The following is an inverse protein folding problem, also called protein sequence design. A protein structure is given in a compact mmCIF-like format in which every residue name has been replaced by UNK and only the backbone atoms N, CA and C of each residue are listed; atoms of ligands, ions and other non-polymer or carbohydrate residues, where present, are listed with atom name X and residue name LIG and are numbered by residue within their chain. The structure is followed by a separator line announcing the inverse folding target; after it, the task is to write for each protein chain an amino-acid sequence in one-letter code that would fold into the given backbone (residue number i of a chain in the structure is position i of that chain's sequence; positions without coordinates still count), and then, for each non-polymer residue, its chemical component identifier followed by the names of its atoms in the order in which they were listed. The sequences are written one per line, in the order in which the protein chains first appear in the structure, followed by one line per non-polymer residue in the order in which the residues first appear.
data_IF_924351855435
#
_entry.id   IF_924351855435
#
_cell.length_a   1.000
_cell.length_b   1.000
_cell.length_c   1.000
_cell.angle_alpha   90.00
_cell.angle_beta   90.00
_cell.angle_gamma   90.00
#
_symmetry.space_group_name_H-M   'P 1'
#
loop_
_entity.id
_entity.type
_entity.pdbx_description
1 polymer ?
#
# COMPACT_ATOMS: atom_id res chain seq x y z
N UNK A 1 -23.50 7.84 -17.83
CA UNK A 1 -22.95 7.60 -16.72
C UNK A 1 -21.62 7.96 -16.59
N UNK A 2 -21.14 8.94 -15.27
CA UNK A 2 -20.12 9.54 -15.48
C UNK A 2 -19.18 8.07 -15.20
N UNK A 3 -17.81 8.18 -15.45
CA UNK A 3 -16.80 7.24 -14.75
C UNK A 3 -16.81 7.19 -13.49
N UNK A 4 -16.55 6.18 -13.21
CA UNK A 4 -16.79 5.76 -10.95
C UNK A 4 -15.01 6.56 -11.00
N UNK A 5 -15.56 7.74 -10.00
CA UNK A 5 -14.30 8.90 -9.15
C UNK A 5 -13.39 7.55 -8.31
N UNK A 6 -11.95 7.87 -8.34
CA UNK A 6 -11.60 6.76 -7.18
C UNK A 6 -11.73 5.82 -7.10
N UNK A 7 -12.39 5.01 -8.19
CA UNK A 7 -12.53 3.24 -7.85
C UNK A 7 -11.14 2.65 -8.68
N UNK A 8 -10.10 3.25 -8.60
CA UNK A 8 -9.21 2.78 -9.60
C UNK A 8 -7.89 2.22 -8.72
N UNK A 9 -7.75 2.57 -7.49
CA UNK A 9 -7.61 2.12 -6.41
C UNK A 9 -8.15 1.90 -5.33
N UNK A 10 -7.73 0.80 -4.26
CA UNK A 10 -6.05 -0.09 -4.31
C UNK A 10 -6.39 -1.20 -5.63
N UNK A 11 -5.34 -1.70 -5.98
CA UNK A 11 -5.26 -3.12 -7.09
C UNK A 11 -5.25 -4.54 -6.13
N UNK A 12 -6.93 -4.69 -5.99
CA UNK A 12 -7.22 -6.18 -5.66
C UNK A 12 -5.91 -7.55 -5.96
N UNK A 13 -5.88 -6.98 -7.21
CA UNK A 13 -4.95 -7.99 -8.01
C UNK A 13 -3.81 -8.64 -7.82
N UNK A 14 -3.07 -6.99 -7.13
CA UNK A 14 -1.73 -7.10 -6.58
C UNK A 14 -1.95 -7.73 -5.18
N UNK A 15 -3.23 -7.33 -4.32
CA UNK A 15 -3.10 -8.03 -2.81
C UNK A 15 -3.25 -9.21 -2.88
N UNK A 16 -4.06 -10.26 -4.26
CA UNK A 16 -4.31 -11.41 -4.04
C UNK A 16 -2.91 -11.94 -4.31
N UNK A 17 -2.11 -11.50 -5.62
CA UNK A 17 -0.51 -11.89 -5.73
C UNK A 17 0.23 -12.21 -4.22
N UNK A 18 0.30 -10.69 -3.77
CA UNK A 18 0.79 -11.29 -2.70
C UNK A 18 0.62 -12.25 -1.25
N UNK A 19 -0.98 -12.14 -1.24
CA UNK A 19 -1.57 -13.35 -0.63
C UNK A 19 -1.13 -14.23 -0.83
N UNK A 20 -1.11 -15.03 -2.29
CA UNK A 20 -0.33 -16.17 -3.03
C UNK A 20 0.70 -16.74 -2.71
N UNK A 21 1.96 -15.57 -2.32
CA UNK A 21 3.26 -15.44 -2.36
C UNK A 21 2.95 -16.27 -0.66
N UNK A 22 2.08 -15.37 0.33
CA UNK A 22 2.18 -16.08 1.48
C UNK A 22 1.93 -17.75 1.70
N UNK A 23 0.91 -17.81 0.86
CA UNK A 23 0.48 -19.17 0.93
C UNK A 23 1.39 -20.39 1.09
N UNK A 24 1.37 -21.04 1.81
CA UNK A 24 2.18 -22.21 2.09
C UNK A 24 2.03 -23.64 1.13
N UNK A 25 0.53 -23.54 0.93
CA UNK A 25 -0.20 -24.38 0.12
C UNK A 25 -0.04 -23.93 -1.26
N UNK A 26 0.25 -22.55 -2.03
CA UNK A 26 0.65 -22.72 -3.07
C UNK A 26 1.58 -23.58 -3.86
N UNK A 27 1.64 -23.26 -5.25
CA UNK A 27 1.80 -24.10 -6.23
C UNK A 27 3.21 -23.51 -6.25
N UNK A 28 4.82 -23.80 -6.50
CA UNK A 28 5.95 -23.03 -6.90
C UNK A 28 5.89 -22.38 -8.01
N UNK A 29 5.22 -22.70 -9.27
CA UNK A 29 4.69 -21.93 -10.31
C UNK A 29 4.01 -20.76 -10.09
N UNK A 30 3.26 -20.63 -9.05
CA UNK A 30 1.63 -20.10 -8.78
C UNK A 30 2.83 -18.71 -8.43
N UNK A 31 3.43 -19.01 -7.19
CA UNK A 31 4.26 -18.55 -6.72
C UNK A 31 5.48 -17.36 -7.62
N UNK A 32 6.35 -17.99 -8.29
CA UNK A 32 6.72 -17.21 -8.76
C UNK A 32 5.99 -16.17 -10.05
N UNK A 33 5.06 -16.80 -10.78
CA UNK A 33 4.11 -15.83 -11.30
C UNK A 33 3.86 -14.89 -10.80
N UNK A 34 3.59 -14.86 -9.49
CA UNK A 34 2.85 -13.62 -8.64
C UNK A 34 3.83 -12.62 -8.00
N UNK A 35 5.24 -13.26 -7.78
CA UNK A 35 6.29 -12.46 -7.48
C UNK A 35 6.45 -11.89 -9.19
N UNK A 36 6.77 -11.85 -10.30
CA UNK A 36 6.39 -11.24 -11.15
C UNK A 36 5.64 -10.30 -11.35
N UNK A 37 4.30 -10.61 -11.45
CA UNK A 37 3.53 -9.51 -11.28
C UNK A 37 3.28 -8.45 -10.01
N UNK A 38 3.91 -8.88 -9.24
CA UNK A 38 3.97 -7.86 -7.83
C UNK A 38 4.94 -6.80 -8.31
N UNK A 39 6.24 -7.47 -8.46
CA UNK A 39 7.51 -6.51 -8.95
C UNK A 39 7.08 -5.62 -10.21
N UNK A 40 6.66 -6.01 -11.13
CA UNK A 40 5.98 -5.74 -12.27
C UNK A 40 4.80 -4.31 -12.29
N UNK A 41 3.99 -4.90 -10.98
CA UNK A 41 2.87 -4.06 -10.53
C UNK A 41 3.72 -2.51 -9.29
N UNK A 42 4.69 -2.73 -8.77
CA UNK A 42 5.71 -2.19 -8.17
C UNK A 42 5.90 -0.76 -8.42
N UNK A 43 6.43 -1.42 -9.85
CA UNK A 43 7.56 -1.05 -10.47
C UNK A 43 6.57 0.20 -11.36
N UNK A 44 5.57 0.09 -12.20
CA UNK A 44 4.58 0.43 -12.69
C UNK A 44 3.85 1.76 -11.86
N UNK A 45 3.53 1.05 -10.75
CA UNK A 45 2.51 2.23 -9.58
C UNK A 45 3.15 2.91 -9.19
N UNK A 46 4.49 2.83 -8.89
CA UNK A 46 5.44 3.45 -8.00
C UNK A 46 5.57 3.28 -6.56
N UNK A 47 5.07 2.04 -5.94
CA UNK A 47 4.59 1.83 -4.52
C UNK A 47 6.04 1.44 -3.66
N UNK A 48 7.02 2.57 -3.71
CA UNK A 48 7.88 2.63 -2.66
C UNK A 48 7.35 2.18 -1.36
N UNK A 49 6.49 2.90 -0.53
CA UNK A 49 5.89 2.22 0.97
C UNK A 49 5.51 0.10 0.77
N UNK A 50 5.14 0.16 -0.31
CA UNK A 50 4.52 -1.34 -0.18
C UNK A 50 5.42 -1.98 -0.55
N UNK A 51 6.63 -1.49 -1.39
CA UNK A 51 8.45 -2.59 -1.59
C UNK A 51 8.64 -2.20 -0.37
N UNK A 52 8.96 -1.11 0.86
CA UNK A 52 9.50 -1.58 1.48
C UNK A 52 8.68 -2.38 2.79
N UNK A 53 7.25 -2.50 2.76
CA UNK A 53 6.91 -3.41 3.75
C UNK A 53 6.70 -5.08 3.14
N UNK A 54 6.86 -5.02 2.08
CA UNK A 54 7.20 -6.49 1.70
C UNK A 54 8.77 -6.87 1.46
N UNK A 55 9.67 -5.82 1.51
CA UNK A 55 10.97 -6.71 1.11
C UNK A 55 11.93 -5.98 2.04
N UNK A 56 11.85 -5.32 2.98
CA UNK A 56 12.56 -4.87 3.81
C UNK A 56 13.36 -5.95 4.66
N UNK A 57 14.39 -5.80 5.23
CA UNK A 57 14.53 -7.08 5.39
C UNK A 57 14.47 -7.62 6.96
N UNK A 58 14.24 -6.23 7.77
CA UNK A 58 13.69 -6.70 9.52
C UNK A 58 12.17 -6.65 9.29
N UNK A 59 11.97 -6.00 8.53
CA UNK A 59 10.37 -5.36 9.04
C UNK A 59 9.33 -5.56 7.66
N UNK A 60 9.69 -6.44 6.96
CA UNK A 60 9.29 -6.97 5.17
C UNK A 60 8.52 -8.31 6.06
N UNK A 61 6.97 -8.28 5.61
CA UNK A 61 6.34 -9.65 5.61
C UNK A 61 6.51 -10.52 5.05
N UNK A 62 7.71 -10.64 3.94
CA UNK A 62 8.06 -11.67 2.99
C UNK A 62 9.13 -12.07 3.15
N UNK A 63 10.21 -10.84 4.40
CA UNK A 63 11.60 -11.71 4.34
C UNK A 63 12.20 -11.18 5.68
N UNK A 64 11.19 -11.40 6.68
CA UNK A 64 11.44 -11.23 8.38
C UNK A 64 11.75 -12.71 8.34
N UNK A 65 13.17 -13.22 8.23
CA UNK A 65 13.86 -14.26 9.04
C UNK A 65 13.96 -13.67 10.47
N UNK A 66 12.92 -13.99 10.95
CA UNK A 66 12.93 -14.24 12.58
C UNK A 66 13.76 -13.18 13.55
N UNK A 67 13.08 -12.45 14.01
CA UNK A 67 13.31 -11.28 15.36
C UNK A 67 12.59 -10.73 15.27
N UNK A 68 11.20 -11.09 16.31
CA UNK A 68 10.99 -9.91 17.03
C UNK A 68 11.33 -9.48 17.97
N UNK A 69 11.98 -8.46 17.45
CA UNK A 69 12.32 -7.37 18.73
C UNK A 69 11.22 -6.89 19.51
N UNK A 70 10.40 -7.93 20.52
CA UNK A 70 9.97 -7.23 21.25
C UNK A 70 10.60 -7.42 22.73
N UNK A 71 10.66 -6.35 22.98
CA UNK A 71 11.40 -5.79 24.86
C UNK A 71 10.88 -7.07 25.63
N UNK A 72 12.42 -7.32 26.22
CA UNK A 72 12.51 -8.43 27.24
C UNK A 72 11.98 -7.97 28.37
N UNK A 73 10.42 -8.74 29.47
CA UNK A 73 11.59 -8.54 30.43
C UNK A 73 11.06 -10.61 31.03
N UNK A 74 11.73 -10.85 32.02
CA UNK A 74 11.72 -11.78 32.54
C UNK A 74 10.21 -12.89 33.21
N UNK A 75 9.56 -13.57 32.90
CA UNK A 75 9.99 -14.67 34.31
C UNK A 75 9.01 -15.32 33.79
N UNK A 76 9.33 -16.76 34.05
CA UNK A 76 8.78 -18.12 34.26
C UNK A 76 7.00 -18.42 34.49
N UNK A 77 6.60 -18.71 33.22
CA UNK A 77 4.87 -19.11 33.49
C UNK A 77 4.66 -20.59 32.32
N UNK A 78 4.20 -21.38 32.55
CA UNK A 78 4.12 -22.38 31.59
C UNK A 78 3.09 -22.71 30.84
N UNK A 79 2.83 -23.26 29.61
CA UNK A 79 2.30 -23.09 28.41
C UNK A 79 0.48 -24.21 29.09
N UNK A 80 -0.64 -23.32 28.93
CA UNK A 80 -1.64 -23.61 29.07
C UNK A 80 -1.82 -23.01 27.33
N UNK A 81 -2.12 -24.20 26.51
CA UNK A 81 -2.11 -24.77 25.52
C UNK A 81 -3.39 -23.60 24.91
N UNK A 82 -3.31 -22.59 24.43
CA UNK A 82 -4.60 -21.89 23.98
C UNK A 82 -4.61 -21.69 22.51
N UNK A 83 -5.79 -22.00 21.77
CA UNK A 83 -5.91 -22.04 20.50
C UNK A 83 -5.22 -20.92 19.65
N UNK A 84 -5.00 -19.65 20.49
CA UNK A 84 -4.58 -18.35 19.79
C UNK A 84 -3.29 -18.55 19.75
N UNK A 85 -2.24 -19.29 20.45
CA UNK A 85 -0.83 -19.38 20.13
C UNK A 85 -0.68 -20.52 19.19
N UNK A 86 -1.30 -21.53 18.50
CA UNK A 86 -1.46 -21.95 17.05
C UNK A 86 -1.19 -20.86 16.20
N UNK A 87 -1.60 -20.01 15.64
CA UNK A 87 -1.77 -19.33 14.72
C UNK A 87 -0.30 -18.32 14.68
N UNK A 88 0.19 -18.32 15.79
CA UNK A 88 1.30 -17.20 15.92
C UNK A 88 2.52 -17.87 15.86
N UNK A 89 2.96 -19.00 15.20
CA UNK A 89 4.39 -19.50 15.07
C UNK A 89 4.07 -20.13 13.76
N UNK A 90 3.54 -19.72 12.46
CA UNK A 90 4.08 -20.24 11.35
C UNK A 90 4.03 -18.92 10.30
N UNK A 91 5.28 -18.06 10.57
CA UNK A 91 5.70 -17.97 9.39
C UNK A 91 6.47 -18.44 8.31
N UNK A 92 5.16 -18.60 7.30
CA UNK A 92 5.97 -19.40 6.41
C UNK A 92 7.22 -19.00 5.44
N UNK A 93 8.16 -19.83 6.00
CA UNK A 93 9.89 -20.00 5.27
C UNK A 93 9.42 -19.76 3.64
N UNK A 94 9.16 -18.61 3.20
CA UNK A 94 9.62 -18.62 1.76
C UNK A 94 10.44 -19.42 1.12
N UNK A 95 9.89 -20.13 0.09
CA UNK A 95 10.68 -20.53 -0.79
C UNK A 95 11.27 -19.73 -1.84
N UNK A 96 10.74 -18.46 -1.81
CA UNK A 96 10.79 -17.70 -2.93
C UNK A 96 11.34 -16.45 -2.38
N UNK A 97 12.43 -16.14 -2.04
CA UNK A 97 12.60 -14.59 -1.67
C UNK A 97 12.73 -13.27 -2.43
N UNK A 98 12.52 -12.05 -2.12
CA UNK A 98 11.87 -11.27 -2.36
C UNK A 98 13.47 -10.15 -2.28
N UNK A 99 14.44 -9.99 -3.20
CA UNK A 99 15.59 -8.97 -3.12
C UNK A 99 15.73 -7.65 -3.17
N UNK A 100 15.91 -7.75 -1.17
CA UNK A 100 15.76 -5.86 -0.90
C UNK A 100 16.79 -5.21 -2.02
N UNK A 101 16.42 -3.98 -2.92
CA UNK A 101 17.38 -3.42 -3.55
C UNK A 101 17.21 -1.57 -2.98
N UNK A 102 17.91 -1.23 -2.18
CA UNK A 102 17.69 0.40 -1.92
C UNK A 102 17.90 1.25 -2.64
N UNK A 103 18.50 1.13 -4.11
CA UNK A 103 18.58 1.82 -5.63
C UNK A 103 17.04 1.74 -5.90
N UNK A 104 16.67 0.79 -5.91
CA UNK A 104 15.07 0.73 -6.57
C UNK A 104 14.12 1.62 -5.64
N UNK A 105 14.17 1.09 -4.50
CA UNK A 105 13.48 1.84 -3.24
C UNK A 105 13.56 3.41 -3.25
N UNK A 106 15.08 4.02 -3.14
CA UNK A 106 15.16 5.69 -3.71
C UNK A 106 14.63 6.06 -5.21
N UNK A 107 15.09 5.39 -6.03
CA UNK A 107 14.25 6.13 -7.34
C UNK A 107 12.76 6.08 -7.14
N UNK A 108 11.95 4.75 -6.81
CA UNK A 108 10.67 5.17 -6.44
C UNK A 108 9.89 5.73 -5.59
N UNK A 109 10.79 6.29 -4.56
CA UNK A 109 10.40 7.29 -3.30
C UNK A 109 10.72 8.58 -4.38
N UNK A 110 11.65 8.91 -4.83
CA UNK A 110 12.12 10.16 -5.89
C UNK A 110 11.28 10.30 -6.80
N UNK A 111 10.75 9.52 -7.83
CA UNK A 111 9.31 9.50 -8.83
C UNK A 111 8.14 9.74 -7.98
N UNK A 112 7.84 9.28 -6.57
CA UNK A 112 6.68 9.53 -5.74
C UNK A 112 6.15 11.16 -5.44
N UNK A 113 7.67 11.57 -5.09
CA UNK A 113 8.31 13.00 -4.42
C UNK A 113 7.88 13.79 -5.24
N UNK A 114 8.70 13.48 -6.90
CA UNK A 114 8.14 14.59 -7.82
C UNK A 114 6.52 14.22 -8.51
N UNK A 115 5.88 13.42 -8.17
CA UNK A 115 4.32 13.59 -8.88
C UNK A 115 3.74 14.14 -8.06
N UNK A 116 4.41 14.09 -6.61
CA UNK A 116 3.60 14.39 -5.35
C UNK A 116 3.49 15.82 -5.68
N UNK A 117 4.56 16.64 -6.08
CA UNK A 117 5.30 18.21 -6.00
C UNK A 117 4.60 18.31 -6.96
N UNK A 118 4.47 17.89 -8.66
CA UNK A 118 3.86 18.60 -9.44
C UNK A 118 2.50 18.46 -9.11
N UNK A 119 1.35 17.52 -8.76
CA UNK A 119 0.20 17.80 -8.18
C UNK A 119 -0.23 18.91 -7.22
N UNK A 120 0.64 18.91 -6.17
CA UNK A 120 0.46 19.92 -5.21
C UNK A 120 0.82 21.46 -5.67
N UNK A 121 1.78 21.64 -6.79
CA UNK A 121 1.54 22.88 -7.41
C UNK A 121 1.00 23.09 -8.62
N UNK A 122 0.30 21.84 -9.32
CA UNK A 122 -0.93 21.82 -10.25
C UNK A 122 -2.32 22.23 -8.82
N UNK A 123 -2.38 21.91 -7.35
CA UNK A 123 -3.43 22.10 -6.81
C UNK A 123 -3.58 24.01 -6.56
N UNK A 124 -2.25 24.32 -5.83
CA UNK A 124 -1.74 25.95 -5.89
C UNK A 124 -2.55 26.54 -7.14
N UNK A 125 -2.08 26.73 -8.55
CA UNK A 125 -2.68 27.61 -9.20
C UNK A 125 -3.60 27.19 -9.47
N UNK A 126 -4.36 25.79 -9.49
CA UNK A 126 -5.97 26.03 -9.42
C UNK A 126 -6.73 26.97 -8.34
N UNK A 127 -6.25 26.77 -7.48
CA UNK A 127 -6.44 27.68 -5.96
C UNK A 127 -6.52 29.41 -6.34
N UNK A 128 -5.09 29.55 -6.96
CA UNK A 128 -5.20 31.16 -7.42
C UNK A 128 -5.88 31.51 -9.03
N UNK A 129 -6.25 30.56 -9.83
CA UNK A 129 -6.57 31.07 -11.28
C UNK A 129 -7.86 30.13 -11.63
N UNK A 130 -8.10 28.78 -10.81
CA UNK A 130 -9.37 27.93 -11.28
C UNK A 130 -10.31 28.12 -9.86
N UNK A 131 -11.70 27.28 -10.25
CA UNK A 131 -12.68 27.17 -8.95
C UNK A 131 -12.48 26.77 -8.42
N UNK A 132 -13.85 26.22 -7.39
CA UNK A 132 -13.26 25.05 -6.48
C UNK A 132 -12.97 23.91 -7.01
N UNK A 133 -14.32 23.74 -8.31
CA UNK A 133 -14.55 22.35 -8.81
C UNK A 133 -13.07 22.09 -9.31
N UNK A 134 -12.00 22.86 -10.19
CA UNK A 134 -10.79 22.50 -10.07
C UNK A 134 -9.82 22.08 -9.20
N UNK A 135 -9.85 22.98 -8.17
CA UNK A 135 -8.97 22.79 -6.72
C UNK A 135 -9.57 21.60 -6.27
N UNK A 136 -10.72 20.67 -6.20
CA UNK A 136 -11.24 19.31 -5.79
C UNK A 136 -10.99 18.49 -6.81
N UNK A 137 -10.88 18.44 -8.34
CA UNK A 137 -10.17 17.66 -8.69
C UNK A 137 -8.59 17.55 -8.75
N UNK A 138 -7.99 18.38 -8.38
CA UNK A 138 -6.24 18.42 -8.33
C UNK A 138 -6.18 17.68 -6.99
N UNK A 139 -6.81 18.02 -5.85
CA UNK A 139 -6.94 17.35 -4.35
C UNK A 139 -7.12 15.87 -5.02
N UNK A 140 -8.50 15.60 -5.41
CA UNK A 140 -8.96 13.83 -6.07
C UNK A 140 -7.54 13.61 -6.48
N UNK A 141 -6.55 13.99 -7.28
CA UNK A 141 -5.37 13.26 -8.04
C UNK A 141 -4.21 13.26 -6.80
N UNK A 142 -4.69 14.26 -6.01
CA UNK A 142 -3.56 14.00 -4.84
C UNK A 142 -3.71 12.92 -4.19
N UNK A 143 -4.88 12.80 -3.42
CA UNK A 143 -5.29 11.27 -2.77
C UNK A 143 -5.57 10.00 -3.58
N UNK A 144 -5.92 10.20 -4.63
CA UNK A 144 -5.52 8.81 -5.52
C UNK A 144 -4.34 8.57 -5.52
N UNK A 145 -3.24 9.67 -5.98
CA UNK A 145 -1.59 8.78 -5.56
C UNK A 145 -1.42 8.69 -4.77
N UNK A 146 -1.67 9.35 -3.26
CA UNK A 146 -1.73 8.37 -1.87
C UNK A 146 -2.28 6.92 -1.72
N UNK A 147 -3.26 6.73 -2.57
CA UNK A 147 -3.75 5.52 -2.23
C UNK A 147 -2.92 4.52 -3.28
N UNK A 148 -2.38 4.67 -4.37
CA UNK A 148 -1.57 4.58 -5.33
C UNK A 148 0.09 4.19 -4.38
N UNK A 149 0.54 4.70 -3.91
CA UNK A 149 1.96 4.44 -3.66
C UNK A 149 1.55 3.51 -2.09
N UNK A 150 0.40 3.36 -1.39
CA UNK A 150 0.13 2.63 -0.50
C UNK A 150 0.59 3.65 0.86
N UNK A 151 0.57 4.50 1.44
CA UNK A 151 0.53 5.61 2.38
C UNK A 151 -0.73 5.88 2.73
N UNK A 152 -1.67 4.83 3.78
CA UNK A 152 -2.83 4.53 4.57
C UNK A 152 -3.02 5.75 5.34
N UNK A 153 -2.38 6.29 5.82
CA UNK A 153 -2.73 7.24 7.22
C UNK A 153 -2.89 8.83 6.08
N UNK A 154 -2.06 9.29 4.99
CA UNK A 154 -2.14 10.16 4.12
C UNK A 154 -3.56 10.57 3.02
N UNK A 155 -3.30 8.99 2.61
CA UNK A 155 -4.87 8.49 1.92
C UNK A 155 -6.09 9.11 2.51
N UNK A 156 -6.30 8.13 3.44
CA UNK A 156 -7.70 8.72 4.50
C UNK A 156 -7.65 10.44 5.03
N UNK A 157 -6.84 10.59 5.53
CA UNK A 157 -6.71 11.88 5.74
C UNK A 157 -7.11 13.26 4.69
N UNK A 158 -6.71 12.37 3.10
CA UNK A 158 -6.86 13.33 1.93
C UNK A 158 -8.52 13.22 1.56
N UNK A 159 -8.54 11.71 1.23
CA UNK A 159 -9.91 10.99 1.38
C UNK A 159 -11.52 11.85 2.26
N UNK A 160 -10.81 11.86 3.25
CA UNK A 160 -11.68 12.63 4.50
C UNK A 160 -11.79 14.15 3.88
N UNK A 161 -11.19 14.76 4.08
CA UNK A 161 -10.89 16.30 3.52
C UNK A 161 -11.70 16.36 1.92
N UNK A 162 -11.92 15.57 1.16
CA UNK A 162 -12.41 15.58 -0.25
C UNK A 162 -13.75 15.48 0.20
N UNK A 163 -14.24 13.99 0.95
CA UNK A 163 -15.74 13.88 1.16
C UNK A 163 -16.62 14.55 1.96
N UNK A 164 -15.71 15.74 3.26
CA UNK A 164 -16.38 16.79 3.56
C UNK A 164 -16.43 17.98 2.83
N UNK A 165 -15.82 18.33 1.77
CA UNK A 165 -15.94 19.21 0.83
C UNK A 165 -16.94 19.09 -0.56
N UNK A 166 -16.79 17.83 -0.98
CA UNK A 166 -18.39 17.00 -1.63
C UNK A 166 -19.12 17.15 -1.36
N UNK A 167 -20.03 18.39 -2.26
CA UNK A 167 -21.37 18.23 -2.16
C UNK A 167 -22.44 16.86 -2.79
N UNK A 168 -21.43 16.54 -3.72
CA UNK A 168 -22.17 15.03 -5.15
C UNK A 168 -22.13 14.02 -4.12
N UNK A 169 -23.96 13.31 -3.90
CA UNK A 169 -24.10 12.28 -3.44
C UNK A 169 -23.14 10.80 -3.99
N UNK A 170 -22.64 10.82 -5.74
CA UNK A 170 -22.33 10.17 -6.09
C UNK A 170 -20.49 10.07 -5.93
N UNK A 171 -20.45 10.83 -5.73
CA UNK A 171 -18.93 11.11 -5.78
C UNK A 171 -18.29 10.66 -4.09
N UNK A 172 -19.80 11.11 -3.12
CA UNK A 172 -19.60 10.66 -1.82
C UNK A 172 -19.45 8.93 -1.81
N UNK A 173 -20.35 8.45 -2.63
CA UNK A 173 -20.12 6.79 -2.20
C UNK A 173 -19.18 6.10 -3.36
N UNK A 174 -18.48 7.15 -4.01
CA UNK A 174 -17.24 6.70 -4.89
C UNK A 174 -16.17 6.55 -4.13
N UNK A 175 -16.05 7.78 -3.32
CA UNK A 175 -14.86 7.75 -2.22
C UNK A 175 -15.20 7.11 -0.39
N UNK A 176 -16.59 6.47 -0.97
CA UNK A 176 -15.88 5.29 0.24
C UNK A 176 -16.03 3.93 -0.33
N UNK A 177 -16.39 3.96 -1.63
CA UNK A 177 -15.93 1.77 -2.48
C UNK A 177 -14.88 1.99 -2.56
N UNK A 178 -13.63 3.15 -2.83
CA UNK A 178 -12.02 3.25 -3.07
C UNK A 178 -11.80 3.14 -2.19
#
# INVERSE_FOLDING_TARGET
MGDPQFAKYPDLQLSQHIFQLTNPAASKQAKQAALKSVQDGIKENKMAPLYWYLAHPTDGVLNASGEGSVDQPSKNRRPSASLATMLATRTPTLEVPLPWDEKLYESLKAECEKELEAIQKEEEEAEEKAGETEVQAARGKRAELYNRIGDKDKAIASYEAIFEKTGILGTKIDLVLG
#
